data_IF_370133597647
#
_entry.id   IF_370133597647
#
_cell.length_a   1.000
_cell.length_b   1.000
_cell.length_c   1.000
_cell.angle_alpha   90.00
_cell.angle_beta   90.00
_cell.angle_gamma   90.00
#
_symmetry.space_group_name_H-M   'P 1'
#
loop_
_entity.id
_entity.type
_entity.pdbx_description
1 polymer ?
#
# COMPACT_ATOMS: atom_id res chain seq x y z
N UNK A 1 -21.73 11.48 -11.54
CA UNK A 1 -21.51 10.77 -10.84
C UNK A 1 -20.36 11.01 -10.69
N UNK A 2 -19.58 11.32 -9.59
CA UNK A 2 -18.43 11.91 -9.94
C UNK A 2 -17.22 10.45 -8.84
N UNK A 3 -16.56 9.88 -9.49
CA UNK A 3 -16.42 8.68 -9.17
C UNK A 3 -15.57 8.51 -7.56
N UNK A 4 -15.13 9.47 -7.10
CA UNK A 4 -14.14 9.69 -6.10
C UNK A 4 -12.46 9.57 -6.41
N UNK A 5 -12.50 9.80 -7.76
CA UNK A 5 -10.81 9.40 -8.06
C UNK A 5 -10.00 10.96 -7.99
N UNK A 6 -9.57 11.00 -7.02
CA UNK A 6 -8.55 12.43 -7.04
C UNK A 6 -7.38 12.41 -8.23
N UNK A 7 -7.93 14.00 -9.22
CA UNK A 7 -7.41 13.80 -10.76
C UNK A 7 -5.83 13.55 -10.45
N UNK A 8 -4.99 13.28 -9.55
CA UNK A 8 -3.63 13.54 -9.63
C UNK A 8 -3.33 11.57 -9.44
N UNK A 9 -4.15 10.85 -9.71
CA UNK A 9 -4.28 9.32 -10.19
C UNK A 9 -3.65 9.29 -11.48
N UNK A 10 -4.25 10.41 -12.65
CA UNK A 10 -4.07 10.58 -13.76
C UNK A 10 -3.46 11.10 -14.79
N UNK A 11 -2.60 12.21 -13.81
CA UNK A 11 -2.00 13.26 -14.70
C UNK A 11 0.10 13.00 -14.29
N UNK A 12 -0.11 12.00 -13.00
CA UNK A 12 1.02 11.97 -12.81
C UNK A 12 2.27 11.04 -12.97
N UNK A 13 1.76 9.82 -13.72
CA UNK A 13 2.10 8.40 -13.93
C UNK A 13 2.79 7.75 -12.17
N UNK A 14 2.08 8.58 -11.02
CA UNK A 14 2.56 8.30 -9.95
C UNK A 14 2.45 6.60 -9.89
N UNK A 15 2.01 5.94 -10.41
CA UNK A 15 1.86 4.62 -9.54
C UNK A 15 3.12 3.83 -10.71
N UNK A 16 2.99 4.29 -12.44
CA UNK A 16 4.69 4.28 -13.13
C UNK A 16 6.09 4.04 -11.91
N UNK A 17 5.82 5.13 -10.92
CA UNK A 17 6.96 5.19 -10.36
C UNK A 17 7.33 3.72 -9.63
N UNK A 18 6.09 3.55 -8.78
CA UNK A 18 6.21 2.31 -8.30
C UNK A 18 6.76 1.41 -9.00
N UNK A 19 5.72 1.11 -10.30
CA UNK A 19 5.93 -0.42 -10.93
C UNK A 19 7.33 -0.30 -11.37
N UNK A 20 8.19 0.66 -12.30
CA UNK A 20 9.43 0.65 -12.62
C UNK A 20 10.27 0.76 -11.44
N UNK A 21 10.04 0.52 -10.07
CA UNK A 21 11.19 0.43 -9.42
C UNK A 21 10.93 -1.30 -8.52
N UNK A 22 9.82 -1.72 -8.77
CA UNK A 22 9.54 -2.75 -8.15
C UNK A 22 9.75 -4.04 -8.83
N UNK A 23 10.63 -5.24 -8.65
CA UNK A 23 10.78 -6.51 -9.23
C UNK A 23 10.23 -7.33 -9.80
N UNK A 24 10.10 -7.91 -10.56
CA UNK A 24 8.89 -8.89 -10.76
C UNK A 24 8.80 -10.31 -9.65
N UNK A 25 7.92 -11.02 -9.39
CA UNK A 25 7.91 -11.94 -7.72
C UNK A 25 8.54 -10.91 -6.75
N UNK A 26 8.43 -10.13 -6.29
CA UNK A 26 9.04 -9.38 -5.35
C UNK A 26 7.39 -9.47 -3.85
N UNK A 27 7.89 -9.67 -2.86
CA UNK A 27 6.59 -9.02 -1.88
C UNK A 27 6.61 -7.78 -1.79
N UNK A 28 5.68 -7.31 -1.19
CA UNK A 28 5.45 -5.73 -1.28
C UNK A 28 4.39 -5.52 0.15
N UNK A 29 4.58 -4.58 0.96
CA UNK A 29 3.80 -4.07 1.93
C UNK A 29 3.50 -2.44 1.44
N UNK A 30 2.22 -2.66 1.32
CA UNK A 30 2.24 -0.62 1.00
C UNK A 30 1.08 -0.31 1.96
N UNK A 31 1.96 0.90 2.72
CA UNK A 31 1.69 1.42 4.27
C UNK A 31 0.78 2.61 3.74
N UNK A 32 -0.40 2.34 4.54
CA UNK A 32 -1.60 3.79 4.24
C UNK A 32 -1.85 3.53 2.36
N UNK A 33 -2.27 2.38 2.19
CA UNK A 33 -2.78 2.63 0.77
C UNK A 33 -3.94 2.72 0.24
N UNK A 34 -4.50 3.29 1.12
CA UNK A 34 -6.27 4.41 0.87
C UNK A 34 -6.74 3.32 0.02
N UNK A 35 -7.55 3.80 -0.94
CA UNK A 35 -8.69 2.63 -1.45
C UNK A 35 -7.95 1.65 -2.37
N UNK A 36 -6.48 1.56 -2.41
CA UNK A 36 -6.09 0.50 -2.75
C UNK A 36 -5.26 0.41 -4.40
N UNK A 37 -5.78 0.99 -5.09
CA UNK A 37 -5.36 1.32 -6.23
C UNK A 37 -3.82 1.11 -6.90
N UNK A 38 -2.98 1.80 -6.23
CA UNK A 38 -1.25 1.44 -6.01
C UNK A 38 -1.03 0.08 -5.32
N UNK A 39 -1.45 -0.68 -5.12
CA UNK A 39 -1.96 -2.16 -4.22
C UNK A 39 -2.38 -2.90 -5.42
N UNK A 40 -2.92 -2.69 -6.01
CA UNK A 40 -4.02 -3.12 -7.19
C UNK A 40 -3.04 -3.06 -8.52
N UNK A 41 -1.93 -2.00 -9.04
CA UNK A 41 -1.69 -1.86 -10.23
C UNK A 41 0.15 -2.75 -9.76
N UNK A 42 0.33 -2.82 -8.42
CA UNK A 42 1.29 -3.75 -8.44
C UNK A 42 1.38 -5.06 -8.09
N UNK A 43 0.09 -5.66 -7.51
CA UNK A 43 0.06 -7.16 -7.48
C UNK A 43 -0.18 -7.59 -8.89
N UNK A 44 -0.26 -7.01 -10.20
CA UNK A 44 -0.59 -7.23 -11.52
C UNK A 44 1.49 -8.01 -11.65
N UNK A 45 2.10 -7.59 -11.55
CA UNK A 45 3.36 -8.17 -11.14
C UNK A 45 3.99 -8.63 -10.01
N UNK A 46 3.79 -8.17 -9.18
CA UNK A 46 4.17 -8.63 -7.73
C UNK A 46 4.17 -10.15 -7.75
N UNK A 47 4.86 -11.20 -6.93
CA UNK A 47 4.62 -12.15 -6.35
C UNK A 47 3.27 -12.03 -5.28
N UNK A 48 3.45 -11.36 -4.21
CA UNK A 48 2.30 -10.75 -3.07
C UNK A 48 2.13 -9.95 -2.43
N UNK A 49 0.89 -9.04 -2.41
CA UNK A 49 1.02 -7.30 -2.24
C UNK A 49 0.42 -7.80 -1.12
N UNK A 50 0.52 -6.95 0.58
CA UNK A 50 0.09 -6.51 1.55
C UNK A 50 -0.22 -5.19 1.57
N UNK A 51 -1.40 -5.01 1.74
CA UNK A 51 -1.70 -2.65 1.58
C UNK A 51 -2.80 -3.16 3.04
N UNK A 52 -2.30 -1.71 4.41
CA UNK A 52 -3.01 -1.89 4.91
C UNK A 52 -3.28 -0.01 5.35
N UNK A 53 -4.07 0.14 5.91
CA UNK A 53 -4.39 1.38 6.01
C UNK A 53 -5.45 1.71 7.40
N UNK A 54 -5.35 2.04 7.77
CA UNK A 54 -5.99 2.53 9.42
C UNK A 54 -7.79 3.14 9.02
N UNK A 55 -7.88 3.75 8.09
CA UNK A 55 -9.01 4.11 7.63
C UNK A 55 -10.27 2.70 6.75
N UNK A 56 -10.71 2.16 7.71
CA UNK A 56 -11.90 0.91 7.70
C UNK A 56 -12.65 1.37 6.21
N UNK A 57 -13.08 2.63 6.29
CA UNK A 57 -14.00 2.76 5.16
C UNK A 57 -13.45 2.70 3.58
N UNK A 58 -12.40 2.84 3.51
CA UNK A 58 -11.32 3.33 2.38
C UNK A 58 -10.89 1.57 2.12
N UNK A 59 -10.55 0.56 2.64
CA UNK A 59 -10.11 -0.58 2.91
C UNK A 59 -11.58 -1.12 2.51
N UNK A 60 -12.48 -1.05 2.77
CA UNK A 60 -13.76 -1.82 2.68
C UNK A 60 -14.24 -1.26 1.34
N UNK A 61 -14.03 -0.43 0.56
CA UNK A 61 -13.85 0.33 -0.54
C UNK A 61 -13.28 -0.76 -1.73
N UNK A 62 -11.51 -0.58 -1.25
CA UNK A 62 -10.58 -1.30 -2.14
C UNK A 62 -11.00 -3.07 -1.92
N UNK A 63 -11.48 -3.34 -0.71
CA UNK A 63 -12.11 -5.30 -1.38
C UNK A 63 -13.02 -5.04 -2.42
N UNK A 64 -13.67 -4.25 -2.43
CA UNK A 64 -15.30 -4.57 -3.23
C UNK A 64 -14.35 -3.80 -4.51
N UNK A 65 -13.50 -3.08 -4.47
CA UNK A 65 -13.06 -3.05 -6.37
C UNK A 65 -12.08 -3.15 -6.76
N UNK A 66 -11.00 -4.16 -6.01
CA UNK A 66 -10.06 -4.65 -6.22
C UNK A 66 -10.04 -6.35 -5.61
N UNK A 67 -9.58 -7.51 -6.23
CA UNK A 67 -9.61 -8.76 -5.56
C UNK A 67 -8.56 -9.48 -6.52
N UNK A 68 -8.00 -9.85 -7.13
CA UNK A 68 -6.38 -11.01 -6.75
C UNK A 68 -6.28 -11.82 -6.10
N UNK A 69 -5.91 -13.03 -5.95
CA UNK A 69 -5.13 -14.08 -4.89
C UNK A 69 -4.15 -13.82 -4.29
N UNK A 70 -3.36 -12.53 -5.16
CA UNK A 70 -2.04 -12.38 -4.37
C UNK A 70 -1.80 -11.28 -3.96
N UNK A 71 -2.84 -10.44 -3.30
CA UNK A 71 -3.37 -9.03 -2.76
C UNK A 71 -4.13 -8.83 -1.56
N UNK A 72 -3.72 -8.75 -0.60
CA UNK A 72 -4.43 -8.64 1.14
C UNK A 72 -4.65 -7.11 1.55
N UNK A 73 -5.93 -7.36 1.54
CA UNK A 73 -6.23 -5.43 2.07
C UNK A 73 -6.35 -5.59 3.83
N UNK A 74 -5.91 -4.97 4.70
CA UNK A 74 -5.73 -5.04 5.98
C UNK A 74 -6.03 -3.62 6.72
N UNK A 75 -7.29 -4.06 7.48
CA UNK A 75 -7.60 -2.28 8.61
C UNK A 75 -6.78 -2.32 9.50
N UNK A 76 -5.72 -1.42 9.78
CA UNK A 76 -4.98 -1.41 11.08
C UNK A 76 -4.31 -0.31 10.73
N UNK A 77 -3.41 0.32 11.71
CA UNK A 77 -2.62 0.92 12.21
C UNK A 77 -1.21 0.24 12.46
N UNK A 78 -0.43 0.30 11.39
CA UNK A 78 0.93 0.15 10.32
C UNK A 78 2.06 0.12 11.82
N UNK A 79 1.80 1.31 12.61
CA UNK A 79 2.86 1.70 13.97
C UNK A 79 2.97 0.69 14.95
N UNK A 80 1.63 0.03 15.04
CA UNK A 80 1.28 -1.13 15.98
C UNK A 80 1.18 -2.48 15.07
N UNK A 81 0.92 -2.85 13.86
CA UNK A 81 0.75 -3.89 13.43
C UNK A 81 1.92 -4.92 13.46
N UNK A 82 1.83 -5.90 13.19
CA UNK A 82 3.21 -7.14 13.13
C UNK A 82 3.40 -8.18 12.38
N UNK A 83 3.83 -7.19 11.47
CA UNK A 83 3.67 -8.36 10.12
C UNK A 83 4.77 -9.69 10.48
N UNK A 84 4.11 -10.87 10.68
CA UNK A 84 4.62 -12.19 10.70
C UNK A 84 5.45 -12.70 9.15
N UNK A 85 6.12 -12.15 8.33
CA UNK A 85 7.11 -11.80 6.77
C UNK A 85 7.70 -10.88 6.87
N UNK A 86 8.49 -11.08 6.16
CA UNK A 86 9.65 -10.35 5.36
C UNK A 86 9.31 -9.59 3.87
N UNK A 87 9.24 -8.14 3.49
CA UNK A 87 8.72 -7.76 2.22
C UNK A 87 10.43 -7.62 1.62
N UNK A 88 10.36 -7.21 -0.08
CA UNK A 88 11.46 -7.05 -0.48
C UNK A 88 11.42 -5.78 -0.49
N UNK A 89 10.25 -4.72 -0.83
CA UNK A 89 10.07 -3.63 -0.80
C UNK A 89 8.53 -2.79 0.24
N UNK A 90 8.88 -1.87 0.63
CA UNK A 90 8.18 -1.07 1.54
C UNK A 90 7.53 -0.03 1.04
N UNK A 91 6.03 0.21 0.45
CA UNK A 91 5.82 1.78 0.19
C UNK A 91 5.15 2.67 1.02
N UNK A 92 5.60 3.61 0.90
CA UNK A 92 5.33 4.91 1.95
C UNK A 92 4.62 6.57 0.94
N UNK A 93 3.38 5.98 0.76
CA UNK A 93 2.77 6.78 -0.54
C UNK A 93 2.01 7.66 0.59
N UNK A 94 2.20 8.94 0.84
CA UNK A 94 1.35 10.09 1.09
C UNK A 94 1.16 9.94 2.70
N UNK A 95 2.07 8.67 3.30
CA UNK A 95 1.43 8.27 4.56
C UNK A 95 2.67 9.31 5.75
N UNK A 96 3.92 9.25 5.12
CA UNK A 96 4.78 9.95 6.45
C UNK A 96 4.16 10.88 7.10
N UNK A 97 3.73 12.04 6.97
CA UNK A 97 3.31 13.19 7.20
C UNK A 97 1.93 12.93 8.36
N UNK A 98 1.27 11.58 8.14
CA UNK A 98 0.42 11.44 9.44
C UNK A 98 0.95 10.32 10.34
N UNK A 99 2.23 9.80 10.93
CA UNK A 99 2.97 9.21 11.33
C UNK A 99 3.80 10.31 12.22
N UNK A 100 2.70 10.28 13.69
CA UNK A 100 3.56 10.83 14.70
C UNK A 100 4.82 10.80 14.85
N UNK A 101 5.45 10.02 15.45
CA UNK A 101 7.21 9.44 15.31
C UNK A 101 7.70 8.93 14.07
N UNK A 102 8.28 9.57 12.96
CA UNK A 102 8.62 9.42 11.50
C UNK A 102 9.99 8.23 11.94
N UNK A 103 10.98 8.98 13.18
CA UNK A 103 12.21 8.11 13.14
C UNK A 103 11.78 6.57 13.72
N UNK A 104 10.86 6.54 14.93
CA UNK A 104 10.93 5.52 15.34
C UNK A 104 10.22 4.10 14.28
N UNK A 105 9.05 4.70 13.84
CA UNK A 105 8.75 4.19 12.40
C UNK A 105 9.81 3.73 11.32
N UNK A 106 10.29 4.20 10.64
CA UNK A 106 11.72 3.92 10.07
C UNK A 106 12.08 3.09 10.24
N UNK A 107 12.32 2.71 11.80
CA UNK A 107 13.54 2.08 12.37
C UNK A 107 12.80 0.76 12.64
N UNK A 108 11.36 0.54 13.00
CA UNK A 108 10.38 0.08 12.95
C UNK A 108 10.08 -1.23 11.62
N UNK A 109 10.00 -0.38 10.77
CA UNK A 109 10.11 -1.04 9.11
C UNK A 109 11.06 -1.83 8.79
N UNK A 110 12.23 -1.54 9.21
CA UNK A 110 13.64 -2.31 8.40
C UNK A 110 13.48 -3.71 9.01
N UNK A 111 12.72 -3.97 10.37
CA UNK A 111 12.26 -4.95 10.52
C UNK A 111 11.55 -6.41 9.88
N UNK A 112 10.67 -5.44 9.04
CA UNK A 112 9.32 -6.00 8.21
C UNK A 112 10.26 -6.59 7.00
#
# INVERSE_FOLDING_TARGET
>A
MNDGVHPKHRILDYHKFFLNKIEKNSKILDIGCGMGEVAFDISKKAQKVVAIDINKKKIESAKRRFSRDNLTFIVGDATDYNFNERFDYIILSNVLEHIKDRQAFLKKIKNF
#
